data_IF_065521391637
#
_entry.id   IF_065521391637
#
_cell.length_a   1.000
_cell.length_b   1.000
_cell.length_c   1.000
_cell.angle_alpha   90.00
_cell.angle_beta   90.00
_cell.angle_gamma   90.00
#
_symmetry.space_group_name_H-M   'P 1'
#
loop_
_entity.id
_entity.type
_entity.pdbx_description
1 polymer ?
#
# COMPACT_ATOMS: atom_id res chain seq x y z
N UNK A 1 -13.11 8.65 -9.51
CA UNK A 1 -13.96 9.89 -8.47
C UNK A 1 -15.23 9.17 -9.14
N UNK A 2 -16.74 9.20 -8.28
CA UNK A 2 -17.79 8.57 -8.41
C UNK A 2 -19.01 9.81 -9.47
N UNK A 3 -17.91 11.35 -9.57
CA UNK A 3 -18.74 12.45 -10.30
C UNK A 3 -19.58 13.16 -9.81
N UNK A 4 -19.71 13.17 -8.41
CA UNK A 4 -20.35 13.68 -7.21
C UNK A 4 -19.65 14.93 -6.97
N UNK A 5 -20.38 16.12 -7.26
CA UNK A 5 -19.36 17.58 -6.97
C UNK A 5 -20.73 18.30 -6.25
N UNK A 6 -21.68 18.00 -5.81
CA UNK A 6 -22.26 18.87 -5.25
C UNK A 6 -21.84 19.49 -3.88
N UNK A 7 -20.78 19.43 -3.24
CA UNK A 7 -20.64 19.93 -2.55
C UNK A 7 -18.98 21.01 -2.26
N UNK A 8 -18.62 21.56 -1.84
CA UNK A 8 -17.34 22.89 -1.78
C UNK A 8 -16.06 21.54 -2.22
N UNK A 9 -16.11 21.59 -3.48
CA UNK A 9 -15.12 20.63 -3.70
C UNK A 9 -12.83 21.18 -3.49
N UNK A 10 -12.96 22.65 -3.04
CA UNK A 10 -11.87 23.59 -2.98
C UNK A 10 -11.66 23.20 -1.18
N UNK A 11 -12.48 23.19 -1.04
CA UNK A 11 -12.37 23.08 0.69
C UNK A 11 -12.26 21.80 1.02
N UNK A 12 -12.82 21.04 0.37
CA UNK A 12 -12.39 19.35 0.65
C UNK A 12 -11.11 19.27 -0.10
N UNK A 13 -10.60 19.42 -0.92
CA UNK A 13 -9.34 19.44 -1.33
C UNK A 13 -8.20 19.81 -0.57
N UNK A 14 -8.16 21.22 -0.27
CA UNK A 14 -7.57 21.62 0.73
C UNK A 14 -7.40 21.26 1.97
N UNK A 15 -8.26 20.51 2.93
CA UNK A 15 -8.46 19.63 3.84
C UNK A 15 -7.97 18.64 3.74
N UNK A 16 -7.57 17.89 2.45
CA UNK A 16 -6.97 16.80 2.71
C UNK A 16 -5.62 16.75 2.15
N UNK A 17 -5.54 17.63 0.80
CA UNK A 17 -3.80 18.54 0.60
C UNK A 17 -3.03 18.72 1.96
N UNK A 18 -3.93 19.48 3.02
CA UNK A 18 -3.09 19.58 4.36
C UNK A 18 -2.51 18.48 5.23
N UNK A 19 -3.87 17.63 5.59
CA UNK A 19 -3.73 16.44 5.99
C UNK A 19 -2.48 15.31 5.32
N UNK A 20 -2.04 15.47 4.11
CA UNK A 20 -1.28 14.77 3.90
C UNK A 20 -0.29 15.59 3.15
N UNK A 21 -0.10 16.67 3.95
CA UNK A 21 1.55 17.03 4.06
C UNK A 21 1.79 18.10 4.89
N UNK A 22 1.23 18.27 6.09
CA UNK A 22 1.54 18.99 6.97
C UNK A 22 2.95 17.95 8.49
N UNK A 23 3.95 18.31 8.78
CA UNK A 23 4.56 17.31 9.70
C UNK A 23 3.97 16.51 10.54
N UNK A 24 4.92 15.51 11.04
CA UNK A 24 4.07 14.16 11.40
C UNK A 24 3.95 14.45 12.68
N UNK A 25 4.88 15.74 13.83
CA UNK A 25 4.03 16.11 15.06
C UNK A 25 3.13 17.02 14.99
N UNK A 26 2.57 17.75 14.11
CA UNK A 26 1.30 18.24 14.24
C UNK A 26 0.15 17.61 13.38
N UNK A 27 0.39 16.12 13.05
CA UNK A 27 -0.55 15.56 11.87
C UNK A 27 -0.91 14.32 12.59
N UNK A 28 -2.19 14.16 13.45
CA UNK A 28 -2.11 13.20 14.04
C UNK A 28 -2.41 11.51 13.65
N UNK A 29 -3.43 11.92 11.90
CA UNK A 29 -3.58 11.02 10.87
C UNK A 29 -2.58 10.54 10.06
N UNK A 30 -1.00 11.02 9.83
CA UNK A 30 0.17 10.90 9.62
C UNK A 30 1.30 11.36 10.46
N UNK A 31 1.27 10.48 11.22
CA UNK A 31 2.64 10.59 12.39
C UNK A 31 3.83 10.41 11.78
N UNK A 32 4.41 9.59 10.76
CA UNK A 32 5.17 9.32 10.33
C UNK A 32 5.45 9.92 8.80
N UNK A 33 4.68 11.09 9.12
CA UNK A 33 4.82 12.43 7.48
C UNK A 33 5.95 12.35 7.18
N UNK A 34 6.89 12.63 8.07
CA UNK A 34 8.10 13.74 7.77
C UNK A 34 9.19 12.34 7.24
N UNK A 35 9.43 11.24 7.61
CA UNK A 35 9.80 10.27 7.18
C UNK A 35 8.99 9.85 5.60
N UNK A 36 7.84 9.69 5.39
CA UNK A 36 7.21 9.82 4.48
C UNK A 36 7.71 10.51 3.51
N UNK A 37 7.24 11.83 3.74
CA UNK A 37 7.63 12.60 2.31
C UNK A 37 9.48 12.65 1.81
N UNK A 38 9.94 12.62 3.17
CA UNK A 38 11.59 12.94 2.28
C UNK A 38 12.21 11.26 2.08
N UNK A 39 11.51 10.59 2.56
CA UNK A 39 12.31 8.93 2.10
C UNK A 39 11.46 8.49 0.81
N UNK A 40 10.34 8.77 0.52
CA UNK A 40 9.65 7.83 0.21
C UNK A 40 8.31 6.63 0.72
N UNK A 41 9.17 6.39 2.09
CA UNK A 41 8.41 5.07 2.77
C UNK A 41 8.48 5.44 4.25
N UNK A 42 8.03 4.63 4.73
CA UNK A 42 8.11 5.01 6.80
C UNK A 42 8.92 4.15 7.00
N UNK A 43 10.39 4.19 7.87
CA UNK A 43 11.08 3.50 8.14
C UNK A 43 10.51 2.34 9.52
N UNK A 44 10.69 1.26 9.51
CA UNK A 44 10.71 0.84 11.01
C UNK A 44 11.81 1.01 11.81
N UNK A 45 11.21 1.86 12.92
CA UNK A 45 12.08 2.55 13.94
C UNK A 45 11.80 1.41 15.13
N UNK A 46 10.95 0.63 15.24
CA UNK A 46 10.81 -0.31 16.64
C UNK A 46 9.91 -2.05 16.16
N UNK A 47 10.63 -3.22 16.70
CA UNK A 47 10.20 -3.83 15.98
C UNK A 47 9.07 -4.56 15.89
N UNK A 48 8.05 -3.65 16.18
CA UNK A 48 6.42 -4.31 15.87
C UNK A 48 5.54 -3.00 15.93
N UNK A 49 6.09 -2.27 15.39
CA UNK A 49 5.49 -0.41 14.80
C UNK A 49 4.80 -1.03 13.11
N UNK A 50 3.74 -0.38 13.04
CA UNK A 50 2.87 -0.69 12.10
C UNK A 50 3.80 -0.21 10.46
N UNK A 51 5.13 0.49 10.06
CA UNK A 51 5.73 1.06 9.12
C UNK A 51 5.05 1.29 7.56
N UNK A 52 4.89 -0.26 7.65
CA UNK A 52 4.76 -0.77 6.12
C UNK A 52 3.05 -0.59 5.65
N UNK A 53 1.95 -0.99 6.50
CA UNK A 53 1.04 -0.82 6.89
C UNK A 53 0.19 0.83 6.89
N UNK A 54 1.30 1.95 7.42
CA UNK A 54 0.92 2.89 7.60
C UNK A 54 1.29 3.51 5.97
N UNK A 55 2.09 3.09 5.50
CA UNK A 55 2.68 3.82 4.24
C UNK A 55 1.81 3.54 3.40
N UNK A 56 1.34 2.23 3.07
CA UNK A 56 0.33 1.29 2.34
C UNK A 56 -0.94 2.22 2.48
N UNK A 57 -1.59 2.84 3.23
CA UNK A 57 -2.48 3.58 3.35
C UNK A 57 -2.18 5.05 2.94
N UNK A 58 -1.30 5.87 3.45
CA UNK A 58 -0.85 6.72 2.35
C UNK A 58 -0.54 6.95 0.89
N UNK A 59 -0.24 5.96 0.61
CA UNK A 59 -0.12 5.92 -0.90
C UNK A 59 -1.11 5.48 -1.83
N UNK A 60 -2.05 4.72 -0.91
CA UNK A 60 -3.33 4.92 -1.42
C UNK A 60 -4.25 5.97 -1.41
N UNK A 61 -3.97 6.93 -0.40
CA UNK A 61 -4.78 8.44 -0.20
C UNK A 61 -4.39 9.10 -0.77
N UNK A 62 -2.87 9.19 -0.84
CA UNK A 62 -1.70 10.10 -1.99
C UNK A 62 -2.44 9.90 -3.56
N UNK A 63 -2.72 8.51 -4.13
CA UNK A 63 -3.41 8.12 -5.30
C UNK A 63 -4.98 8.88 -5.29
N UNK A 64 -5.55 8.87 -4.48
CA UNK A 64 -6.68 9.60 -4.26
C UNK A 64 -7.15 10.91 -4.19
N UNK A 65 -5.83 11.77 -4.26
CA UNK A 65 -5.68 13.06 -4.03
C UNK A 65 -4.81 12.94 -5.21
N UNK A 66 -4.04 12.82 -6.34
CA UNK A 66 -3.60 12.73 -7.15
C UNK A 66 -5.05 12.96 -8.55
N UNK A 67 -5.38 11.85 -8.04
CA UNK A 67 -6.90 12.34 -9.12
C UNK A 67 -7.87 13.19 -8.75
N UNK A 68 -7.87 13.49 -7.34
CA UNK A 68 -8.58 14.77 -7.64
C UNK A 68 -8.06 16.20 -7.81
N UNK A 69 -7.21 16.26 -7.24
CA UNK A 69 -5.58 17.21 -7.80
C UNK A 69 -5.82 17.00 -9.57
N UNK A 70 -5.63 15.77 -10.27
CA UNK A 70 -5.57 16.09 -11.70
C UNK A 70 -7.30 16.56 -12.23
N UNK A 71 -8.00 16.41 -11.44
CA UNK A 71 -9.56 16.82 -11.63
C UNK A 71 -10.26 17.91 -11.80
N UNK A 72 -9.23 18.46 -10.92
CA UNK A 72 -9.23 20.30 -10.94
C UNK A 72 -8.40 20.93 -11.41
N UNK A 73 -7.27 20.35 -12.28
CA UNK A 73 -6.56 21.11 -12.90
C UNK A 73 -5.36 21.57 -12.39
N UNK A 74 -5.41 20.98 -10.84
CA UNK A 74 -4.02 20.89 -10.42
C UNK A 74 -2.69 20.45 -9.97
N UNK A 75 -2.06 20.97 -11.54
CA UNK A 75 -0.87 19.94 -11.69
C UNK A 75 0.43 19.26 -11.13
N UNK A 76 0.84 20.64 -10.33
CA UNK A 76 2.08 20.67 -9.08
C UNK A 76 1.77 19.16 -8.62
N UNK A 77 0.43 19.40 -8.06
CA UNK A 77 -0.17 18.79 -6.99
C UNK A 77 -0.14 17.31 -7.41
N UNK A 78 -0.93 17.29 -8.41
CA UNK A 78 -1.38 15.80 -8.99
C UNK A 78 0.14 15.13 -9.26
N UNK A 79 1.19 15.87 -10.21
CA UNK A 79 2.40 15.33 -10.16
C UNK A 79 3.19 14.93 -8.98
N UNK A 80 3.14 15.46 -8.23
CA UNK A 80 3.33 15.48 -6.52
C UNK A 80 3.10 14.21 -5.87
N UNK A 81 1.28 13.47 -5.69
CA UNK A 81 1.10 12.91 -5.08
C UNK A 81 1.07 11.28 -6.24
N UNK A 82 0.97 11.80 -7.15
CA UNK A 82 1.31 10.80 -8.55
C UNK A 82 2.59 10.04 -7.72
N UNK A 83 3.66 10.35 -7.68
CA UNK A 83 5.07 10.36 -7.44
C UNK A 83 5.19 9.92 -5.95
N UNK A 84 4.14 10.03 -4.77
CA UNK A 84 4.32 9.76 -3.85
C UNK A 84 3.73 8.36 -3.92
N UNK A 85 2.41 7.98 -4.51
CA UNK A 85 1.85 6.99 -4.47
C UNK A 85 2.04 5.84 -4.62
N UNK A 86 3.81 6.10 -5.55
CA UNK A 86 4.38 4.85 -6.36
C UNK A 86 5.52 4.39 -5.47
N UNK A 87 5.37 5.40 -3.89
CA UNK A 87 6.87 4.55 -3.22
C UNK A 87 6.52 2.90 -2.63
N UNK A 88 5.49 2.55 -2.60
CA UNK A 88 4.79 0.76 -1.93
C UNK A 88 6.61 0.19 -2.74
N UNK A 89 6.28 0.55 -4.01
CA UNK A 89 8.12 0.01 -4.57
C UNK A 89 9.22 -0.44 -3.75
N UNK A 90 9.52 0.68 -2.90
CA UNK A 90 10.53 0.55 -1.94
C UNK A 90 10.48 -0.79 -0.99
N UNK A 91 9.14 -0.80 -0.71
CA UNK A 91 9.02 -2.36 0.28
C UNK A 91 9.08 -3.56 -0.28
N UNK A 92 9.07 -3.69 -1.31
CA UNK A 92 9.40 -4.73 -2.19
C UNK A 92 10.53 -5.88 -2.24
N UNK A 93 10.63 -6.66 -2.14
CA UNK A 93 11.80 -7.35 -1.94
C UNK A 93 11.88 -8.57 -2.70
N UNK A 94 12.91 -8.63 -3.53
CA UNK A 94 12.83 -9.54 -4.87
C UNK A 94 12.89 -11.19 -4.08
N UNK A 95 14.17 -10.90 -3.33
CA UNK A 95 14.23 -12.53 -2.36
C UNK A 95 12.70 -13.28 -1.92
N UNK A 96 11.68 -12.50 -1.23
CA UNK A 96 10.61 -13.22 -0.84
C UNK A 96 9.99 -13.00 -1.72
N UNK A 97 10.19 -12.23 -2.57
CA UNK A 97 8.84 -11.61 -3.46
C UNK A 97 7.55 -11.09 -2.86
N UNK A 98 7.44 -10.29 -1.95
CA UNK A 98 6.40 -9.71 -0.87
C UNK A 98 7.28 -8.23 -0.49
N UNK A 99 6.29 -7.75 0.01
CA UNK A 99 7.07 -6.51 1.02
C UNK A 99 7.83 -6.96 2.34
N UNK A 100 8.47 -6.08 2.86
CA UNK A 100 9.61 -6.29 3.71
C UNK A 100 10.14 -5.19 4.24
N UNK A 101 9.84 -4.97 5.35
CA UNK A 101 10.01 -3.43 6.56
C UNK A 101 11.38 -3.04 5.77
N UNK A 102 11.44 -1.71 6.26
CA UNK A 102 12.80 -0.92 6.12
C UNK A 102 12.98 -0.08 7.31
N UNK A 103 14.58 -0.72 7.29
CA UNK A 103 15.55 0.70 8.13
C UNK A 103 15.31 1.92 8.20
N UNK A 104 15.68 2.40 8.94
CA UNK A 104 16.47 3.85 8.63
C UNK A 104 17.77 4.01 7.93
N UNK A 105 18.75 3.49 8.11
CA UNK A 105 19.29 3.13 7.01
C UNK A 105 18.94 3.05 5.71
N UNK A 106 17.99 2.22 4.97
CA UNK A 106 17.48 2.00 3.72
C UNK A 106 17.43 0.97 3.81
N UNK A 107 18.28 -0.05 4.44
CA UNK A 107 18.58 -1.30 4.88
C UNK A 107 16.80 -2.35 5.04
N UNK A 108 16.92 -3.35 4.44
CA UNK A 108 15.44 -4.31 4.66
C UNK A 108 15.95 -4.79 6.18
N UNK A 109 14.74 -4.58 6.86
CA UNK A 109 14.76 -5.42 8.69
C UNK A 109 14.74 -6.90 8.19
N UNK A 110 16.18 -7.52 8.98
CA UNK A 110 16.69 -8.74 9.05
C UNK A 110 16.33 -9.04 10.76
N UNK A 111 16.39 -10.71 11.12
CA UNK A 111 15.72 -11.36 10.09
C UNK A 111 14.48 -11.27 9.95
N UNK A 112 13.66 -11.50 8.78
CA UNK A 112 12.37 -11.80 8.33
C UNK A 112 11.71 -13.05 7.63
N UNK A 113 10.54 -13.05 8.37
CA UNK A 113 9.60 -13.91 8.19
C UNK A 113 8.59 -13.80 7.26
N UNK A 114 7.73 -13.50 6.56
CA UNK A 114 6.66 -13.19 5.51
C UNK A 114 5.69 -13.41 6.30
N UNK A 115 5.37 -14.80 7.09
CA UNK A 115 4.26 -14.88 7.97
C UNK A 115 4.56 -14.79 9.38
N UNK A 116 5.34 -14.14 9.60
CA UNK A 116 5.15 -13.50 11.49
C UNK A 116 3.75 -12.48 11.37
N UNK A 117 3.18 -12.78 12.20
CA UNK A 117 1.95 -11.81 12.32
C UNK A 117 0.58 -12.63 11.96
N UNK A 118 1.00 -13.49 11.47
CA UNK A 118 -0.32 -14.63 11.53
C UNK A 118 -1.20 -14.74 12.25
N UNK A 119 -2.50 -14.55 12.51
CA UNK A 119 -3.77 -14.53 13.15
C UNK A 119 -3.29 -13.94 14.31
N UNK A 120 -2.91 -12.58 13.64
CA UNK A 120 -3.07 -10.70 14.60
C UNK A 120 -1.83 -11.20 15.35
N UNK A 121 -1.23 -11.87 15.69
CA UNK A 121 0.27 -11.48 16.09
C UNK A 121 1.02 -11.03 16.03
N UNK A 122 2.21 -10.38 16.52
CA UNK A 122 2.68 -8.72 16.35
C UNK A 122 3.87 -9.04 15.54
N UNK A 123 3.60 -8.56 14.20
CA UNK A 123 4.77 -8.21 12.99
C UNK A 123 5.21 -7.17 13.24
N UNK A 124 6.67 -7.28 12.81
CA UNK A 124 7.63 -5.71 12.32
C UNK A 124 7.05 -4.93 11.12
N UNK A 125 6.62 -4.45 11.28
CA UNK A 125 5.67 -3.50 10.14
C UNK A 125 4.45 -3.51 9.87
N UNK A 126 4.11 -4.16 10.28
CA UNK A 126 2.69 -5.08 10.39
C UNK A 126 1.41 -4.50 10.90
N UNK A 127 0.08 -4.28 10.92
CA UNK A 127 -0.44 -3.93 11.31
C UNK A 127 -1.52 -5.05 11.66
N UNK A 128 -2.33 -6.20 12.13
CA UNK A 128 -3.40 -7.32 12.53
C UNK A 128 -2.85 -8.22 11.33
N UNK A 129 -1.31 -8.34 10.88
CA UNK A 129 -1.52 -9.72 9.68
C UNK A 129 -0.09 -9.37 9.32
N UNK A 130 0.22 -9.84 8.28
CA UNK A 130 1.78 -10.32 8.11
C UNK A 130 2.21 -9.73 6.42
N UNK A 131 3.20 -9.93 5.97
CA UNK A 131 3.66 -9.23 4.47
C UNK A 131 3.07 -9.77 3.33
N UNK A 132 2.25 -11.32 3.99
CA UNK A 132 1.24 -11.39 2.82
C UNK A 132 -0.37 -10.78 2.60
N UNK A 133 -0.65 -10.58 3.68
CA UNK A 133 -1.94 -9.80 3.69
C UNK A 133 -1.67 -8.51 3.04
N UNK A 134 -0.19 -8.29 3.39
CA UNK A 134 -0.28 -6.43 2.91
C UNK A 134 0.17 -6.69 1.14
N UNK A 135 1.05 -7.83 0.84
CA UNK A 135 1.34 -7.06 -0.55
C UNK A 135 0.78 -6.90 -1.29
N UNK A 136 -0.70 -7.39 -1.84
CA UNK A 136 -1.40 -7.28 -2.70
C UNK A 136 -2.12 -5.79 -2.62
N UNK A 137 -2.14 -5.30 -1.22
CA UNK A 137 -2.38 -4.42 -1.17
C UNK A 137 -2.37 -2.90 -1.75
N UNK A 138 -1.90 -3.57 -2.70
CA UNK A 138 -1.70 -1.92 -3.59
C UNK A 138 -2.99 -1.41 -4.84
N UNK A 139 -4.36 -1.21 -4.62
CA UNK A 139 -5.51 -1.19 -5.34
C UNK A 139 -5.08 -0.10 -6.40
N UNK A 140 -4.31 0.67 -6.05
CA UNK A 140 -3.90 1.99 -7.05
C UNK A 140 -3.56 1.63 -8.11
N UNK A 141 -2.43 0.77 -7.93
CA UNK A 141 -1.42 0.48 -9.40
C UNK A 141 -1.19 -1.29 -9.32
N UNK A 142 -2.24 -1.92 -9.27
CA UNK A 142 -2.26 -3.81 -9.61
C UNK A 142 -1.17 -4.16 -11.18
N UNK A 143 -1.18 -3.30 -11.88
CA UNK A 143 -0.52 -3.84 -13.27
C UNK A 143 1.19 -3.30 -13.11
N UNK A 144 1.01 -2.06 -12.25
CA UNK A 144 2.97 -2.19 -11.67
C UNK A 144 2.81 -2.88 -10.60
N UNK A 145 2.27 -3.30 -9.39
CA UNK A 145 3.08 -4.46 -8.63
C UNK A 145 3.15 -5.30 -9.63
N UNK A 146 2.43 -6.14 -10.14
CA UNK A 146 2.56 -7.19 -11.82
C UNK A 146 3.82 -7.08 -12.51
N UNK A 147 3.97 -5.89 -12.74
CA UNK A 147 5.22 -5.41 -13.09
C UNK A 147 6.38 -5.43 -12.26
N UNK A 148 6.09 -5.27 -11.70
CA UNK A 148 7.10 -5.29 -9.88
C UNK A 148 7.94 -6.64 -9.93
N UNK A 149 6.71 -7.59 -9.97
CA UNK A 149 6.76 -8.90 -9.46
C UNK A 149 7.20 -9.91 -11.09
N UNK A 150 7.83 -9.18 -11.71
CA UNK A 150 8.09 -10.21 -13.44
C UNK A 150 6.76 -10.54 -14.17
N UNK A 151 6.09 -9.45 -14.11
CA UNK A 151 4.74 -9.84 -15.05
C UNK A 151 3.30 -10.70 -14.69
N UNK A 152 2.73 -10.51 -15.54
CA UNK A 152 1.18 -11.05 -15.20
C UNK A 152 1.51 -12.07 -14.34
N UNK A 153 1.81 -13.49 -15.28
CA UNK A 153 1.75 -14.43 -14.90
C UNK A 153 2.38 -14.75 -13.37
N UNK A 154 3.42 -14.34 -12.77
CA UNK A 154 3.93 -13.76 -11.27
C UNK A 154 3.41 -13.55 -10.45
N UNK A 155 2.81 -12.50 -10.74
CA UNK A 155 1.79 -12.33 -10.21
C UNK A 155 0.33 -12.88 -10.18
N UNK A 156 0.04 -13.36 -11.01
CA UNK A 156 -1.32 -14.48 -10.69
C UNK A 156 -1.13 -15.73 -9.85
N UNK A 157 0.80 -15.94 -10.24
CA UNK A 157 1.03 -17.16 -9.72
C UNK A 157 1.10 -17.35 -8.05
N UNK A 158 1.69 -16.37 -7.92
CA UNK A 158 1.63 -15.76 -6.65
C UNK A 158 0.47 -15.07 -5.61
N UNK A 159 -0.24 -14.77 -6.21
CA UNK A 159 -1.77 -14.19 -5.72
C UNK A 159 -2.57 -15.50 -5.55
N UNK A 160 -2.68 -16.44 -6.85
CA UNK A 160 -2.86 -17.91 -6.19
C UNK A 160 -2.75 -18.97 -5.06
N UNK A 161 -1.52 -18.99 -5.05
CA UNK A 161 -0.39 -19.31 -3.77
C UNK A 161 -0.71 -18.92 -2.39
N UNK A 162 -1.44 -17.39 -2.46
CA UNK A 162 -1.86 -17.04 -1.34
C UNK A 162 -2.99 -18.02 -0.59
N UNK A 163 -3.80 -18.54 -1.97
CA UNK A 163 -5.26 -19.12 -1.41
C UNK A 163 -4.97 -20.45 -1.08
N UNK A 164 -4.20 -20.78 -2.19
CA UNK A 164 -3.56 -22.22 -1.68
C UNK A 164 -3.02 -22.67 -1.06
N UNK A 165 -2.49 -21.94 -0.18
CA UNK A 165 -1.70 -22.55 1.11
C UNK A 165 -2.58 -21.57 2.42
N UNK A 166 -3.39 -20.76 1.70
CA UNK A 166 -4.33 -20.76 3.78
C UNK A 166 -3.77 -18.97 3.83
N UNK A 167 -2.85 -18.68 3.51
CA UNK A 167 -2.39 -17.25 3.87
C UNK A 167 -3.18 -16.00 3.62
N UNK A 168 -4.60 -15.94 2.88
CA UNK A 168 -5.56 -15.66 2.63
C UNK A 168 -6.29 -15.01 3.82
N UNK A 169 -6.72 -14.14 4.42
CA UNK A 169 -7.69 -13.66 5.66
C UNK A 169 -8.51 -12.83 4.97
N UNK A 170 -9.88 -13.17 4.86
CA UNK A 170 -10.68 -12.20 4.69
C UNK A 170 -11.47 -11.20 5.77
N UNK A 171 -11.14 -11.46 7.44
CA UNK A 171 -11.37 -10.92 8.35
C UNK A 171 -10.66 -10.22 8.17
N UNK A 172 -9.49 -9.66 7.63
CA UNK A 172 -8.06 -8.69 7.67
C UNK A 172 -8.61 -7.72 6.36
N UNK A 173 -8.60 -6.45 6.83
CA UNK A 173 -8.98 -5.56 5.95
C UNK A 173 -8.36 -5.53 4.43
N UNK A 174 -6.95 -5.70 4.25
CA UNK A 174 -6.03 -5.48 3.17
C UNK A 174 -6.33 -6.54 2.32
N UNK A 175 -6.76 -7.86 2.61
CA UNK A 175 -7.20 -9.01 1.93
C UNK A 175 -8.52 -9.23 1.22
N UNK A 176 -9.74 -8.73 1.32
CA UNK A 176 -10.61 -8.28 1.51
C UNK A 176 -10.41 -8.30 -0.43
N UNK A 177 -9.93 -7.54 -0.87
CA UNK A 177 -9.72 -6.98 -2.49
C UNK A 177 -9.16 -8.15 -3.54
N UNK A 178 -8.45 -9.23 -2.53
CA UNK A 178 -7.23 -10.19 -3.25
C UNK A 178 -7.86 -11.31 -3.89
N UNK A 179 -9.53 -12.08 -3.93
CA UNK A 179 -10.26 -12.34 -4.82
C UNK A 179 -10.50 -11.47 -6.33
N UNK A 180 -10.67 -10.54 -6.08
CA UNK A 180 -10.75 -9.43 -7.24
C UNK A 180 -9.74 -9.21 -8.21
N UNK A 181 -8.53 -9.54 -7.65
CA UNK A 181 -7.69 -8.53 -8.42
C UNK A 181 -7.07 -9.55 -9.30
N UNK A 182 -7.65 -10.70 -9.62
CA UNK A 182 -7.44 -11.97 -11.17
C UNK A 182 -8.29 -11.55 -11.93
N UNK A 183 -9.52 -10.45 -11.74
CA UNK A 183 -10.06 -9.91 -12.74
C UNK A 183 -9.61 -8.94 -13.65
N UNK A 184 -8.48 -7.95 -13.04
CA UNK A 184 -7.59 -6.92 -13.77
C UNK A 184 -6.42 -7.80 -15.19
N UNK A 185 -6.46 -9.03 -15.21
CA UNK A 185 -6.04 -9.61 -16.05
C UNK A 185 -6.46 -10.30 -17.02
N UNK A 186 -6.77 -10.34 -18.21
CA UNK A 186 -7.70 -11.03 -19.41
C UNK A 186 -7.47 -12.63 -19.40
N UNK A 187 -8.87 -13.03 -18.94
CA UNK A 187 -9.16 -14.77 -19.38
C UNK A 187 -8.90 -15.32 -18.06
N UNK A 188 -8.64 -14.47 -16.61
CA UNK A 188 -8.34 -15.15 -15.31
C UNK A 188 -9.34 -15.02 -14.66
N UNK A 189 -10.39 -15.83 -14.44
CA UNK A 189 -11.52 -15.99 -13.30
C UNK A 189 -10.46 -16.84 -12.18
N UNK A 190 -9.63 -16.01 -10.77
CA UNK A 190 -9.66 -16.59 -9.92
C UNK A 190 -10.51 -17.73 -9.42
N UNK A 191 -9.72 -19.03 -9.16
CA UNK A 191 -10.62 -20.27 -8.42
C UNK A 191 -10.23 -19.75 -6.82
N UNK A 192 -10.76 -18.80 -6.64
CA UNK A 192 -11.04 -18.90 -4.96
C UNK A 192 -11.79 -20.31 -4.50
N UNK A 193 -11.61 -21.03 -4.19
CA UNK A 193 -12.31 -22.13 -3.76
C UNK A 193 -12.79 -21.59 -2.46
N UNK A 194 -13.73 -20.65 -2.12
CA UNK A 194 -14.12 -20.65 -0.76
C UNK A 194 -14.48 -21.95 0.11
#
# INVERSE_FOLDING_TARGET
MKGLRDFDMETAYEAMRKSATLPGKENLMRPDNDDYMSKGYVPLMEQFDNSVSHALEYYIADYALYTLAKSMGKKEDADLFYKRSMGYKHYYCKEFGTLRPILPDGKFYSPFDPLQGQNFEPSPGFHEGNSWNYTFYVPHDVKGLARLMGGQKKFIDKLQMVFDKGYYDPANEPDIAYPYLFSYFKGKIGRAHV
#
